data_IF_353606683462
#
_entry.id   IF_353606683462
#
_cell.length_a   1.000
_cell.length_b   1.000
_cell.length_c   1.000
_cell.angle_alpha   90.00
_cell.angle_beta   90.00
_cell.angle_gamma   90.00
#
_symmetry.space_group_name_H-M   'P 1'
#
loop_
_entity.id
_entity.type
_entity.pdbx_description
1 polymer ?
#
# COMPACT_ATOMS: atom_id res chain seq x y z
N UNK A 1 1.87 10.74 -16.65
CA UNK A 1 0.55 11.40 -16.62
C UNK A 1 0.53 12.23 -17.70
N UNK A 2 1.36 12.95 -18.30
CA UNK A 2 1.26 13.71 -19.17
C UNK A 2 0.93 13.12 -20.85
N UNK A 3 1.36 11.92 -20.79
CA UNK A 3 1.53 11.32 -22.22
C UNK A 3 0.23 10.45 -22.39
N UNK A 4 -0.11 10.32 -20.96
CA UNK A 4 -1.70 9.50 -20.86
C UNK A 4 -2.72 10.40 -21.33
N UNK A 5 -2.65 12.01 -20.89
CA UNK A 5 -3.52 13.11 -21.18
C UNK A 5 -3.16 13.18 -22.58
N UNK A 6 -2.04 13.66 -23.29
CA UNK A 6 -1.50 13.78 -25.09
C UNK A 6 -2.14 12.70 -25.60
N UNK A 7 -2.39 11.49 -25.06
CA UNK A 7 -3.02 10.34 -26.01
C UNK A 7 -4.11 10.44 -26.07
N UNK A 8 -5.39 10.98 -24.88
CA UNK A 8 -6.87 11.08 -25.07
C UNK A 8 -7.17 12.26 -25.65
N UNK A 9 -6.12 13.25 -25.45
CA UNK A 9 -6.47 14.56 -26.24
C UNK A 9 -6.36 14.67 -27.83
N UNK A 10 -5.75 13.62 -28.20
CA UNK A 10 -5.11 13.66 -29.49
C UNK A 10 -6.04 12.63 -30.03
N UNK A 11 -7.21 11.78 -29.53
CA UNK A 11 -7.93 10.83 -30.33
C UNK A 11 -8.83 11.23 -30.73
N UNK A 12 -9.16 10.37 -32.19
CA UNK A 12 -10.19 10.97 -33.03
C UNK A 12 -12.11 10.34 -32.71
N UNK A 13 -11.48 9.55 -31.45
CA UNK A 13 -12.67 8.83 -31.02
C UNK A 13 -13.86 10.16 -30.86
N UNK A 14 -15.40 9.90 -31.06
CA UNK A 14 -16.58 10.94 -30.49
C UNK A 14 -16.96 10.87 -29.22
N UNK A 15 -16.56 10.12 -28.43
CA UNK A 15 -16.97 10.25 -26.91
C UNK A 15 -16.04 10.23 -26.10
N UNK A 16 -15.71 10.66 -24.91
CA UNK A 16 -14.34 10.56 -23.95
C UNK A 16 -14.01 9.18 -23.53
N UNK A 17 -15.08 8.38 -23.53
CA UNK A 17 -15.11 6.65 -23.50
C UNK A 17 -14.68 6.11 -23.77
N UNK A 18 -14.76 6.29 -25.48
CA UNK A 18 -13.36 5.78 -26.89
C UNK A 18 -12.34 6.16 -26.78
N UNK A 19 -11.88 7.47 -26.41
CA UNK A 19 -11.08 8.35 -26.49
C UNK A 19 -9.80 7.32 -25.07
N UNK A 20 -10.57 7.29 -23.90
CA UNK A 20 -9.78 6.88 -22.93
C UNK A 20 -9.64 5.03 -23.22
N UNK A 21 -10.38 4.62 -23.83
CA UNK A 21 -10.26 3.07 -24.17
C UNK A 21 -9.49 3.25 -24.74
N UNK A 22 -9.49 3.81 -26.41
CA UNK A 22 -8.52 3.51 -27.09
C UNK A 22 -6.99 3.66 -26.77
N UNK A 23 -6.97 4.78 -25.56
CA UNK A 23 -5.71 5.26 -24.98
C UNK A 23 -5.34 3.91 -24.23
N UNK A 24 -5.85 3.47 -23.34
CA UNK A 24 -5.85 1.79 -23.04
C UNK A 24 -5.62 1.23 -23.20
N UNK A 25 -6.00 0.82 -24.55
CA UNK A 25 -5.15 -0.11 -25.38
C UNK A 25 -4.01 -0.03 -26.22
N UNK A 26 -3.36 1.27 -26.18
CA UNK A 26 -2.05 1.57 -26.64
C UNK A 26 -1.21 1.85 -25.81
N UNK A 27 -1.24 1.76 -24.39
CA UNK A 27 -0.64 1.96 -23.03
C UNK A 27 -0.24 0.51 -22.21
N UNK A 28 0.80 0.02 -22.13
CA UNK A 28 1.58 -1.04 -21.45
C UNK A 28 2.15 -0.60 -20.29
N UNK A 29 2.22 -1.26 -18.85
CA UNK A 29 2.53 -1.17 -17.97
C UNK A 29 2.03 -0.69 -16.62
N UNK A 30 2.12 -0.31 -15.13
CA UNK A 30 1.36 -0.05 -14.44
C UNK A 30 0.60 1.30 -14.48
N UNK A 31 -0.62 1.34 -14.39
CA UNK A 31 -1.19 2.57 -14.01
C UNK A 31 -2.58 2.39 -13.69
N UNK A 32 -3.21 3.17 -12.95
CA UNK A 32 -4.48 3.58 -12.13
C UNK A 32 -4.63 5.26 -12.30
N UNK A 33 -5.45 5.68 -12.73
CA UNK A 33 -5.91 6.84 -13.38
C UNK A 33 -7.13 7.47 -12.84
N UNK A 34 -7.23 8.75 -12.31
CA UNK A 34 -8.58 9.21 -12.40
C UNK A 34 -8.42 10.55 -12.40
N UNK A 35 -9.07 10.53 -14.07
CA UNK A 35 -9.41 12.19 -14.67
C UNK A 35 -10.24 12.97 -15.03
N UNK A 36 -10.60 14.21 -14.68
CA UNK A 36 -11.70 14.53 -15.07
C UNK A 36 -11.56 15.59 -16.24
N UNK A 37 -12.96 15.68 -16.98
CA UNK A 37 -13.16 16.26 -18.48
C UNK A 37 -14.30 16.87 -17.96
N UNK A 38 -14.50 18.16 -17.70
CA UNK A 38 -15.86 19.14 -17.99
C UNK A 38 -16.42 17.94 -16.80
N UNK A 39 -17.70 18.07 -16.62
CA UNK A 39 -18.20 17.86 -15.91
C UNK A 39 -18.43 16.12 -16.06
N UNK A 40 -17.45 15.09 -16.46
CA UNK A 40 -17.63 13.99 -16.61
C UNK A 40 -16.14 13.10 -16.38
N UNK A 41 -16.39 12.55 -14.90
CA UNK A 41 -15.38 11.81 -14.07
C UNK A 41 -14.78 10.33 -14.49
N UNK A 42 -13.48 10.35 -15.03
CA UNK A 42 -13.37 8.90 -15.41
C UNK A 42 -12.28 8.21 -14.36
N UNK A 43 -12.60 6.96 -14.24
CA UNK A 43 -11.07 6.36 -13.63
C UNK A 43 -10.99 5.01 -14.19
N UNK A 44 -9.41 4.45 -14.14
CA UNK A 44 -9.05 3.24 -14.82
C UNK A 44 -8.02 2.84 -14.49
N UNK A 45 -8.07 1.33 -14.94
CA UNK A 45 -6.59 0.54 -14.00
C UNK A 45 -6.31 -0.19 -15.10
N UNK A 46 -5.01 -0.67 -15.40
CA UNK A 46 -4.37 -1.39 -15.73
C UNK A 46 -5.17 -3.03 -16.25
N UNK A 47 -4.67 -3.64 -17.40
CA UNK A 47 -4.94 -5.29 -17.26
C UNK A 47 -4.71 -5.96 -16.35
N UNK A 48 -3.76 -5.60 -15.67
CA UNK A 48 -3.39 -6.29 -14.72
C UNK A 48 -3.45 -6.19 -13.38
N UNK A 49 -3.54 -5.22 -12.89
CA UNK A 49 -4.34 -4.24 -11.92
C UNK A 49 -3.20 -4.51 -10.88
N UNK A 50 -2.05 -3.77 -11.38
CA UNK A 50 -0.59 -4.06 -10.51
C UNK A 50 -0.94 -2.58 -9.43
N UNK A 51 -1.83 -1.38 -9.77
CA UNK A 51 -1.46 -0.54 -8.50
C UNK A 51 -3.29 -0.73 -8.37
N UNK A 52 -3.73 -0.35 -6.42
CA UNK A 52 -5.23 -0.55 -6.40
C UNK A 52 -5.96 0.41 -6.60
N UNK A 53 -6.82 0.67 -6.97
CA UNK A 53 -8.10 1.53 -6.89
C UNK A 53 -9.00 1.13 -6.34
N UNK A 54 -9.82 1.55 -5.53
CA UNK A 54 -11.03 1.55 -4.47
C UNK A 54 -12.34 2.74 -5.02
N UNK A 55 -13.20 2.30 -5.38
CA UNK A 55 -14.54 2.94 -5.79
C UNK A 55 -15.58 3.03 -4.27
N UNK A 56 -15.62 3.91 -3.78
CA UNK A 56 -16.31 4.27 -3.19
C UNK A 56 -17.64 5.28 -2.84
N UNK A 57 -18.74 5.80 -1.98
CA UNK A 57 -19.60 6.68 -2.24
C UNK A 57 -19.67 7.39 -1.12
N UNK A 58 -19.61 9.09 -1.38
CA UNK A 58 -20.34 9.65 -0.47
C UNK A 58 -21.35 10.72 -0.67
N UNK A 59 -22.13 9.95 0.14
CA UNK A 59 -23.73 10.54 0.16
C UNK A 59 -24.28 9.83 -1.49
N UNK A 60 -24.74 10.85 -2.30
CA UNK A 60 -24.77 10.67 -3.44
C UNK A 60 -23.27 10.89 -4.55
N UNK A 61 -22.45 11.41 -3.74
CA UNK A 61 -21.51 11.50 -4.83
C UNK A 61 -20.32 10.08 -4.87
N UNK A 62 -20.09 9.75 -6.21
CA UNK A 62 -18.81 8.74 -6.63
C UNK A 62 -17.47 9.46 -5.83
N UNK A 63 -16.29 8.34 -5.54
CA UNK A 63 -15.25 8.57 -4.70
C UNK A 63 -14.29 7.53 -5.12
N UNK A 64 -13.52 7.82 -5.42
CA UNK A 64 -12.26 6.82 -6.03
C UNK A 64 -10.84 7.51 -4.88
N UNK A 65 -10.51 6.47 -4.44
CA UNK A 65 -8.70 6.32 -4.06
C UNK A 65 -7.90 5.19 -4.53
N UNK A 66 -6.86 5.63 -3.81
CA UNK A 66 -5.62 4.50 -4.21
C UNK A 66 -6.08 3.10 -3.16
N UNK A 67 -6.56 3.90 -1.56
CA UNK A 67 -6.60 2.98 -0.83
C UNK A 67 -8.09 3.09 -0.01
N UNK A 68 -8.60 2.58 0.55
CA UNK A 68 -9.91 2.19 0.86
C UNK A 68 -10.08 2.95 2.21
N UNK A 69 -8.97 2.88 2.76
CA UNK A 69 -9.25 4.11 4.02
C UNK A 69 -9.50 4.87 4.08
N UNK A 70 -8.91 5.58 2.65
CA UNK A 70 -9.47 7.28 2.68
C UNK A 70 -10.81 7.46 2.25
N UNK A 71 -11.95 6.51 2.54
CA UNK A 71 -13.00 6.61 2.67
C UNK A 71 -13.71 6.72 4.23
N UNK A 72 -12.93 6.02 4.73
CA UNK A 72 -13.24 6.42 6.51
C UNK A 72 -12.82 7.57 6.96
N UNK A 73 -12.10 7.79 6.41
CA UNK A 73 -11.58 9.51 7.02
C UNK A 73 -12.23 10.39 6.41
N UNK A 74 -13.42 10.54 5.37
CA UNK A 74 -14.20 11.60 4.90
C UNK A 74 -15.80 11.16 5.02
N UNK A 75 -15.85 9.92 5.61
CA UNK A 75 -17.27 9.54 6.45
C UNK A 75 -18.04 8.69 4.75
N UNK A 76 -16.60 8.53 3.83
CA UNK A 76 -17.50 7.88 2.34
C UNK A 76 -17.40 6.12 2.87
N UNK A 77 -18.53 5.69 1.91
CA UNK A 77 -18.54 4.01 1.90
C UNK A 77 -17.96 3.32 0.83
N UNK A 78 -17.04 2.22 1.08
CA UNK A 78 -16.51 1.23 0.16
C UNK A 78 -17.44 0.67 -0.63
N UNK A 79 -17.45 0.63 -1.98
CA UNK A 79 -18.17 -0.54 -2.43
C UNK A 79 -17.61 -1.61 -3.36
N UNK A 80 -16.18 -0.74 -4.01
CA UNK A 80 -15.53 -2.55 -4.19
C UNK A 80 -14.44 -1.90 -4.98
N UNK A 81 -13.43 -2.46 -5.32
CA UNK A 81 -12.25 -1.73 -6.18
C UNK A 81 -13.02 -2.21 -7.48
N UNK A 82 -11.93 -1.35 -8.41
CA UNK A 82 -11.75 -0.82 -9.80
C UNK A 82 -11.14 -2.26 -9.91
N UNK A 83 -11.78 -2.91 -11.28
CA UNK A 83 -11.65 -4.29 -12.08
C UNK A 83 -9.79 -3.98 -12.62
N UNK A 84 -9.07 -5.12 -12.94
CA UNK A 84 -7.96 -4.98 -13.85
C UNK A 84 -9.16 -4.70 -15.20
N UNK A 85 -7.89 -3.39 -15.91
CA UNK A 85 -8.81 -3.50 -17.26
C UNK A 85 -10.32 -2.56 -17.42
N UNK A 86 -10.50 -2.25 -16.39
CA UNK A 86 -11.95 -1.66 -16.36
C UNK A 86 -12.03 -0.30 -15.88
N UNK A 87 -12.82 0.50 -17.01
CA UNK A 87 -12.91 2.44 -16.99
C UNK A 87 -14.41 2.27 -16.31
N UNK A 88 -14.51 3.24 -15.73
CA UNK A 88 -15.51 3.64 -14.92
C UNK A 88 -15.90 5.21 -15.17
N UNK A 89 -16.84 5.77 -15.20
CA UNK A 89 -17.63 6.89 -15.95
C UNK A 89 -18.66 7.47 -14.71
N UNK A 90 -17.94 8.07 -14.37
CA UNK A 90 -19.23 8.80 -13.56
C UNK A 90 -19.98 10.64 -13.77
N UNK A 91 -20.48 10.75 -14.39
CA UNK A 91 -21.35 11.81 -15.17
C UNK A 91 -22.96 12.44 -14.51
N UNK A 92 -23.58 13.28 -14.98
CA UNK A 92 -24.64 13.49 -14.35
C UNK A 92 -25.80 12.07 -14.69
N UNK A 93 -25.53 11.13 -15.41
CA UNK A 93 -26.49 10.57 -15.96
C UNK A 93 -26.43 9.30 -15.02
N UNK A 94 -25.42 8.68 -14.36
CA UNK A 94 -24.88 7.91 -13.17
C UNK A 94 -23.87 7.31 -13.37
N UNK A 95 -23.54 6.27 -13.23
CA UNK A 95 -22.49 5.66 -12.65
C UNK A 95 -22.14 4.40 -14.22
N UNK A 96 -21.09 4.48 -14.93
CA UNK A 96 -21.09 3.48 -15.73
C UNK A 96 -19.58 2.63 -15.88
N UNK A 97 -19.94 1.21 -15.86
CA UNK A 97 -18.22 0.75 -16.19
C UNK A 97 -18.23 -0.25 -17.45
N UNK A 98 -17.10 0.00 -17.73
CA UNK A 98 -16.95 -0.66 -18.90
C UNK A 98 -15.54 -1.64 -19.02
N UNK A 99 -15.40 -2.66 -19.12
CA UNK A 99 -14.34 -3.88 -19.24
C UNK A 99 -13.20 -3.68 -20.76
N UNK A 100 -12.78 -2.69 -20.95
CA UNK A 100 -11.84 -2.10 -22.09
C UNK A 100 -11.01 -2.73 -22.32
N UNK A 101 -10.25 -4.03 -21.70
CA UNK A 101 -9.35 -4.50 -21.74
C UNK A 101 -9.37 -6.03 -21.28
N UNK A 102 -9.06 -7.07 -21.81
CA UNK A 102 -9.30 -8.79 -21.24
C UNK A 102 -8.50 -8.97 -20.30
N UNK A 103 -9.16 -9.23 -18.89
CA UNK A 103 -8.03 -10.35 -17.71
C UNK A 103 -7.59 -10.97 -17.86
N UNK A 104 -6.12 -10.92 -18.66
CA UNK A 104 -5.24 -12.18 -19.25
C UNK A 104 -4.65 -12.68 -17.73
N UNK A 105 -4.29 -12.06 -16.81
CA UNK A 105 -3.72 -11.91 -15.70
C UNK A 105 -3.13 -11.15 -14.65
N UNK A 106 -3.82 -11.58 -13.11
CA UNK A 106 -3.94 -10.48 -12.38
C UNK A 106 -2.02 -10.63 -11.76
N UNK A 107 -1.85 -9.10 -11.82
CA UNK A 107 -0.48 -9.19 -10.83
C UNK A 107 -0.43 -7.73 -10.31
N UNK A 108 -1.36 -7.68 -8.66
CA UNK A 108 -1.16 -6.73 -8.19
C UNK A 108 0.11 -7.04 -7.36
N UNK A 109 0.63 -5.69 -7.53
CA UNK A 109 1.75 -5.14 -6.17
C UNK A 109 1.61 -5.77 -5.10
N UNK A 110 2.56 -6.77 -4.69
CA UNK A 110 3.18 -7.27 -3.61
C UNK A 110 3.44 -6.26 -2.45
N UNK A 111 4.17 -5.42 -2.87
CA UNK A 111 4.54 -4.34 -1.97
C UNK A 111 3.73 -3.52 -1.43
N UNK A 112 2.24 -3.23 -2.13
CA UNK A 112 1.09 -3.13 -1.45
C UNK A 112 1.13 -3.79 -0.06
N UNK A 113 0.74 -4.84 -0.07
CA UNK A 113 0.63 -5.68 0.84
C UNK A 113 1.86 -5.66 2.28
N UNK A 114 3.03 -5.55 1.79
CA UNK A 114 4.50 -5.74 2.44
C UNK A 114 4.44 -4.24 3.41
N UNK A 115 4.37 -3.22 2.28
CA UNK A 115 4.99 -2.14 3.18
C UNK A 115 3.85 -1.09 2.59
N UNK A 116 3.71 -0.28 1.47
CA UNK A 116 2.91 0.73 0.83
C UNK A 116 1.65 1.26 1.30
N UNK A 117 0.36 -0.26 1.28
CA UNK A 117 -0.63 0.13 1.85
C UNK A 117 -0.85 0.62 3.58
N UNK A 118 -1.35 1.14 4.13
CA UNK A 118 -2.08 1.34 5.26
C UNK A 118 -2.52 0.27 5.78
N UNK A 119 -2.51 -0.29 7.18
CA UNK A 119 -2.78 -1.39 7.56
C UNK A 119 -3.85 -1.61 7.35
N UNK A 120 -5.27 -0.49 7.68
CA UNK A 120 -6.43 -0.68 7.45
C UNK A 120 -7.48 -0.32 6.46
N UNK A 121 -6.31 -0.46 5.31
CA UNK A 121 -6.45 -0.47 3.88
C UNK A 121 -7.04 -2.11 3.79
N UNK A 122 -7.95 -2.13 2.27
CA UNK A 122 -8.46 -3.75 1.86
C UNK A 122 -7.99 -3.67 0.47
N UNK A 123 -7.39 -4.66 0.24
CA UNK A 123 -7.22 -4.54 -1.49
C UNK A 123 -7.67 -6.27 -1.83
N UNK A 124 -7.49 -6.51 -2.62
CA UNK A 124 -8.22 -7.64 -3.17
C UNK A 124 -9.55 -8.32 -2.14
N UNK A 125 -10.29 -7.17 -1.57
CA UNK A 125 -11.00 -7.83 -0.23
C UNK A 125 -9.76 -8.32 0.86
N UNK A 126 -8.69 -8.69 1.08
CA UNK A 126 -8.22 -8.82 2.10
C UNK A 126 -7.47 -7.76 3.01
N UNK A 127 -7.68 -7.59 4.02
CA UNK A 127 -7.16 -5.93 4.57
C UNK A 127 -5.89 -6.55 5.10
N UNK A 128 -4.98 -5.27 5.13
CA UNK A 128 -3.65 -5.05 4.84
C UNK A 128 -2.84 -5.62 6.02
N UNK A 129 -3.17 -5.58 7.31
CA UNK A 129 -3.11 -6.18 8.72
C UNK A 129 -3.03 -7.44 8.87
N UNK A 130 -4.49 -8.23 8.87
CA UNK A 130 -4.46 -8.95 8.56
C UNK A 130 -3.31 -10.41 7.66
N UNK A 131 -3.19 -9.56 6.47
CA UNK A 131 -2.41 -10.29 5.67
C UNK A 131 -0.98 -10.27 6.35
N UNK A 132 -0.58 -8.84 6.72
CA UNK A 132 0.95 -8.74 7.57
C UNK A 132 0.56 -9.13 8.67
N UNK A 133 -0.23 -9.62 9.52
CA UNK A 133 -0.40 -10.87 10.81
C UNK A 133 0.20 -12.37 10.11
N UNK A 134 -0.99 -12.50 9.02
CA UNK A 134 -0.53 -13.82 8.30
C UNK A 134 0.83 -14.14 7.84
N UNK A 135 1.63 -13.02 7.66
CA UNK A 135 2.97 -13.25 7.01
C UNK A 135 3.94 -13.06 8.07
N UNK A 136 3.65 -12.69 8.90
CA UNK A 136 4.57 -12.86 10.62
C UNK A 136 4.21 -14.35 11.10
N UNK A 137 3.02 -14.59 11.45
CA UNK A 137 2.62 -16.49 11.76
C UNK A 137 3.89 -17.39 10.93
N UNK A 138 3.73 -17.00 9.58
CA UNK A 138 3.99 -18.04 8.52
C UNK A 138 5.94 -17.78 9.20
N UNK A 139 6.44 -16.53 9.00
CA UNK A 139 7.61 -16.71 9.89
C UNK A 139 8.00 -17.42 11.05
N UNK A 140 7.23 -17.01 11.98
CA UNK A 140 7.36 -18.14 13.32
C UNK A 140 7.45 -19.39 12.66
N UNK A 141 6.78 -20.11 11.70
CA UNK A 141 7.10 -21.50 11.47
C UNK A 141 8.21 -21.82 10.91
N UNK A 142 8.44 -21.09 9.94
CA UNK A 142 9.71 -21.14 8.89
C UNK A 142 11.02 -21.28 9.52
N UNK A 143 10.83 -19.86 10.35
CA UNK A 143 12.16 -19.26 11.34
C UNK A 143 11.71 -19.51 12.61
N UNK A 144 11.44 -20.49 13.55
CA UNK A 144 11.72 -20.13 15.19
C UNK A 144 12.58 -19.88 15.72
N UNK A 145 12.43 -19.08 16.76
CA UNK A 145 13.69 -19.05 17.71
C UNK A 145 13.54 -19.12 19.07
N UNK A 146 14.15 -19.16 19.76
CA UNK A 146 14.36 -18.68 21.23
C UNK A 146 14.71 -17.59 21.88
N UNK A 147 13.71 -16.83 22.12
CA UNK A 147 13.95 -15.71 22.37
C UNK A 147 12.41 -14.88 23.52
N UNK A 148 13.44 -13.95 23.95
CA UNK A 148 12.44 -13.37 25.60
C UNK A 148 11.35 -12.15 24.72
N UNK A 149 11.84 -11.39 23.86
CA UNK A 149 10.37 -10.60 23.39
C UNK A 149 10.96 -10.74 21.60
N UNK A 150 9.62 -10.29 21.23
CA UNK A 150 9.33 -9.65 19.73
C UNK A 150 9.00 -8.55 19.60
N UNK A 151 10.04 -7.83 19.02
CA UNK A 151 9.93 -6.07 19.20
C UNK A 151 9.72 -5.70 17.76
N UNK A 152 9.20 -5.02 17.20
CA UNK A 152 8.39 -4.27 15.95
C UNK A 152 9.31 -3.51 15.45
N UNK A 153 10.06 -2.99 14.47
CA UNK A 153 10.18 -1.75 13.73
C UNK A 153 9.06 -0.86 12.85
N UNK A 154 8.95 0.13 13.96
CA UNK A 154 7.29 0.87 14.04
C UNK A 154 7.73 1.60 12.62
N UNK A 155 6.61 1.59 11.59
CA UNK A 155 5.38 1.18 11.95
C UNK A 155 4.91 0.07 11.12
N UNK A 156 5.63 0.08 10.27
CA UNK A 156 5.50 -0.97 9.25
C UNK A 156 5.58 -2.35 9.74
N UNK A 157 6.36 -2.80 10.48
CA UNK A 157 7.16 -4.07 11.15
C UNK A 157 5.63 -4.47 11.95
N UNK A 158 5.06 -3.92 13.06
CA UNK A 158 4.36 -3.76 13.77
C UNK A 158 3.00 -5.09 13.27
N UNK A 159 2.33 -5.14 12.64
CA UNK A 159 1.30 -6.10 12.24
C UNK A 159 1.99 -7.44 12.03
N UNK A 160 3.41 -7.91 11.26
CA UNK A 160 4.05 -8.55 11.22
C UNK A 160 4.83 -9.32 13.01
N UNK A 161 5.11 -8.17 13.28
CA UNK A 161 5.69 -8.80 14.69
C UNK A 161 4.57 -9.17 15.65
N UNK A 162 3.47 -8.65 15.48
CA UNK A 162 2.21 -9.34 16.46
C UNK A 162 1.82 -10.28 15.52
N UNK A 163 1.87 -10.88 14.15
CA UNK A 163 1.79 -12.31 14.15
C UNK A 163 2.56 -13.31 14.21
N UNK A 164 4.25 -12.38 14.78
CA UNK A 164 5.00 -13.84 14.84
C UNK A 164 4.88 -13.72 16.52
N UNK A 165 4.71 -12.91 17.19
CA UNK A 165 4.45 -13.50 18.58
C UNK A 165 3.01 -14.16 18.50
N UNK A 166 2.29 -13.89 18.09
CA UNK A 166 1.07 -14.86 18.08
C UNK A 166 0.91 -16.50 18.17
N UNK A 167 2.26 -16.89 16.68
CA UNK A 167 2.56 -18.26 16.68
C UNK A 167 3.53 -18.45 17.49
N UNK A 168 4.67 -18.00 18.21
CA UNK A 168 5.77 -18.44 18.77
C UNK A 168 5.77 -18.65 20.15
N UNK A 169 4.40 -17.80 20.42
CA UNK A 169 3.97 -17.78 22.23
C UNK A 169 5.24 -16.44 23.09
N UNK A 170 5.92 -16.24 22.22
CA UNK A 170 6.64 -15.07 23.23
C UNK A 170 6.22 -13.52 23.10
N UNK A 171 6.08 -13.12 24.25
CA UNK A 171 5.62 -11.72 24.11
C UNK A 171 6.19 -10.81 23.14
N UNK A 172 4.85 -10.01 22.88
CA UNK A 172 5.11 -8.63 21.38
C UNK A 172 5.41 -7.72 22.56
N UNK A 173 6.61 -6.94 22.57
CA UNK A 173 6.96 -5.51 23.67
C UNK A 173 7.36 -4.51 22.28
N UNK A 174 6.95 -2.80 23.24
CA UNK A 174 7.22 -1.63 22.78
C UNK A 174 9.54 -1.77 22.92
N UNK A 175 9.62 -1.83 21.65
CA UNK A 175 11.52 -2.38 21.80
C UNK A 175 12.08 -0.68 21.75
N UNK A 176 11.02 -0.27 20.59
CA UNK A 176 11.48 0.81 19.43
C UNK A 176 10.44 1.75 19.54
N UNK A 177 10.65 3.06 19.56
CA UNK A 177 9.60 4.26 19.34
C UNK A 177 10.11 5.49 18.40
N UNK A 178 9.11 5.44 17.44
CA UNK A 178 9.27 6.12 16.41
C UNK A 178 9.09 7.46 16.75
N UNK A 179 9.91 8.51 16.48
CA UNK A 179 9.89 10.10 16.57
C UNK A 179 9.25 10.74 15.74
N UNK A 180 8.02 10.52 16.27
CA UNK A 180 6.75 11.52 15.28
C UNK A 180 7.35 13.29 14.93
N UNK A 181 7.95 13.90 15.27
CA UNK A 181 8.11 14.72 15.23
C UNK A 181 9.62 15.40 14.53
N UNK A 182 10.36 14.21 13.77
CA UNK A 182 11.29 14.31 12.59
C UNK A 182 10.98 14.31 11.48
N UNK A 183 10.92 15.39 10.78
CA UNK A 183 10.53 15.91 9.27
C UNK A 183 11.38 15.42 8.62
N UNK A 184 11.53 15.87 7.20
CA UNK A 184 12.47 15.27 6.34
C UNK A 184 14.04 16.43 6.43
N UNK A 185 14.26 17.22 7.28
CA UNK A 185 15.00 18.26 7.44
C UNK A 185 15.21 17.85 8.74
N UNK A 186 16.12 17.20 8.92
CA UNK A 186 16.90 16.73 10.21
C UNK A 186 18.18 18.45 10.01
N UNK A 187 17.68 19.06 11.11
CA UNK A 187 18.89 20.42 11.03
C UNK A 187 20.23 19.45 10.45
N UNK A 188 21.27 19.76 9.41
CA UNK A 188 22.30 19.23 8.96
C UNK A 188 23.46 19.59 9.90
N UNK A 189 23.48 19.03 11.19
CA UNK A 189 24.37 18.99 12.08
C UNK A 189 25.69 18.44 11.60
N UNK A 190 26.37 19.55 11.68
CA UNK A 190 27.95 19.32 11.52
C UNK A 190 28.38 17.54 12.28
N UNK A 191 28.98 16.90 11.42
CA UNK A 191 29.40 15.21 11.45
C UNK A 191 29.85 15.26 12.75
N UNK A 192 28.93 14.85 13.51
CA UNK A 192 29.22 14.11 15.41
C UNK A 192 28.00 14.07 15.98
N UNK A 193 26.78 13.72 15.66
CA UNK A 193 25.54 13.19 16.54
C UNK A 193 24.97 12.04 15.36
N UNK A 194 25.29 10.90 15.56
CA UNK A 194 24.28 9.59 15.25
C UNK A 194 23.08 9.75 16.56
N UNK A 195 21.84 10.62 15.74
CA UNK A 195 20.62 9.99 16.74
C UNK A 195 20.68 8.53 16.43
N UNK A 196 20.74 7.75 17.77
CA UNK A 196 20.32 6.56 17.64
C UNK A 196 18.54 6.93 18.45
N UNK A 197 17.79 5.64 17.76
CA UNK A 197 16.47 5.73 18.27
C UNK A 197 16.96 5.49 19.80
N UNK A 198 15.92 5.97 20.36
CA UNK A 198 15.84 5.87 21.96
C UNK A 198 15.16 4.06 21.94
N UNK A 199 15.59 3.64 22.45
CA UNK A 199 15.34 2.00 22.85
C UNK A 199 14.85 2.57 24.60
N UNK A 200 13.93 1.63 24.68
CA UNK A 200 12.72 1.81 26.25
C UNK A 200 13.94 1.27 26.89
N UNK A 201 14.78 1.65 28.15
CA UNK A 201 15.44 0.91 29.11
C UNK A 201 14.90 -0.37 29.75
N UNK A 202 15.17 -1.30 29.69
CA UNK A 202 15.48 -2.99 30.15
C UNK A 202 14.52 -4.09 28.96
N UNK A 203 15.13 -4.70 28.66
CA UNK A 203 15.12 -5.83 27.75
C UNK A 203 16.58 -6.64 28.66
N UNK A 204 16.43 -7.74 29.05
CA UNK A 204 17.83 -8.04 30.05
C UNK A 204 18.30 -9.10 28.20
N UNK A 205 19.49 -9.75 28.94
CA UNK A 205 20.34 -10.75 27.92
C UNK A 205 19.57 -11.21 27.70
N UNK A 206 19.92 -11.79 25.98
CA UNK A 206 19.30 -12.54 25.21
C UNK A 206 18.24 -12.26 23.99
N UNK A 207 18.16 -10.45 23.70
CA UNK A 207 16.63 -10.25 23.01
C UNK A 207 17.29 -10.58 21.28
N UNK A 208 16.34 -11.88 20.59
CA UNK A 208 16.45 -11.56 19.52
C UNK A 208 15.56 -10.63 18.99
N UNK A 209 15.80 -9.82 18.30
CA UNK A 209 15.07 -8.97 17.56
C UNK A 209 14.79 -9.31 15.93
N UNK A 210 13.59 -10.09 15.97
CA UNK A 210 13.15 -10.27 14.67
C UNK A 210 12.51 -9.09 14.15
N UNK A 211 13.45 -8.20 13.22
CA UNK A 211 13.09 -7.20 12.38
C UNK A 211 12.80 -7.23 11.15
N UNK A 212 11.53 -7.70 11.08
CA UNK A 212 11.15 -7.81 9.17
C UNK A 212 10.44 -6.92 9.24
N UNK A 213 10.85 -5.43 8.15
CA UNK A 213 10.65 -5.19 6.94
C UNK A 213 11.48 -5.72 5.65
N UNK A 214 10.55 -5.39 4.02
CA UNK A 214 11.65 -5.06 3.00
C UNK A 214 12.83 -4.67 2.85
N UNK A 215 14.17 -4.98 2.46
CA UNK A 215 15.28 -4.72 2.78
C UNK A 215 15.33 -3.90 1.29
N UNK A 216 14.94 -2.65 1.11
CA UNK A 216 15.36 -1.83 -0.55
C UNK A 216 16.44 -1.51 -0.40
N UNK A 217 17.26 -0.87 0.62
CA UNK A 217 18.66 -0.63 0.82
C UNK A 217 19.54 -0.67 2.69
N UNK A 218 20.36 -1.68 2.41
CA UNK A 218 20.77 -2.07 4.41
C UNK A 218 21.37 -0.91 4.65
N UNK A 219 21.06 0.32 4.82
CA UNK A 219 21.81 1.06 6.31
C UNK A 219 21.06 1.21 7.61
N UNK A 220 19.63 0.84 7.88
CA UNK A 220 19.56 0.41 8.73
C UNK A 220 19.28 -0.82 9.90
N UNK A 221 19.62 -1.58 8.76
CA UNK A 221 19.85 -3.32 9.69
C UNK A 221 21.31 -3.49 9.47
N UNK A 222 22.01 -3.19 10.28
CA UNK A 222 23.77 -4.03 10.53
C UNK A 222 23.33 -5.95 10.10
N UNK A 223 24.33 -6.01 9.29
CA UNK A 223 24.72 -7.51 9.16
C UNK A 223 25.62 -7.82 10.14
N UNK A 224 25.15 -8.85 11.32
CA UNK A 224 26.07 -9.67 12.13
C UNK A 224 26.88 -10.43 11.66
N UNK A 225 28.69 -10.01 11.83
CA UNK A 225 29.20 -11.20 11.45
C UNK A 225 28.79 -12.46 12.41
N UNK A 226 28.53 -13.51 11.92
CA UNK A 226 28.70 -14.71 12.35
C UNK A 226 30.40 -14.86 12.95
N UNK A 227 30.76 -15.24 14.43
CA UNK A 227 31.84 -15.40 14.73
C UNK A 227 31.58 -17.24 15.10
#
# INVERSE_FOLDING_TARGET
TEVITKLIAASPAPTLEDAVAGCMRRISGAYTVVAMAQDTLVAFRDANGIRPLALGRLGRAVVFASESCAFDQIGGEYLREVRPGELVVADAAGVRAIQVLPVVRRAACVFEYIYFARPDTVIERQNVHQVRRRMGRLLACEHPVAADAVIAVPDSGTSAAMGYADTSGIPCEVGLIKNRYVGRTPAAGSSSSTTRSSGAPRAGKSCACCAAPARARSTSASPRRRS
#
